data_IF_720154659976
#
_entry.id   IF_720154659976
#
_cell.length_a   1.000
_cell.length_b   1.000
_cell.length_c   1.000
_cell.angle_alpha   90.00
_cell.angle_beta   90.00
_cell.angle_gamma   90.00
#
_symmetry.space_group_name_H-M   'P 1'
#
loop_
_entity.id
_entity.type
_entity.pdbx_description
1 polymer ?
#
# COMPACT_ATOMS: atom_id res chain seq x y z
N UNK A 1 -20.18 25.40 26.80
CA UNK A 1 -18.79 24.65 27.18
C UNK A 1 -17.91 25.19 26.45
N UNK A 2 -17.00 24.93 26.64
CA UNK A 2 -15.87 25.66 25.77
C UNK A 2 -14.76 24.01 25.83
N UNK A 3 -14.78 23.86 24.28
CA UNK A 3 -14.89 22.70 23.68
C UNK A 3 -12.86 22.49 23.85
N UNK A 4 -12.63 21.19 24.83
CA UNK A 4 -11.34 21.32 25.38
C UNK A 4 -10.10 20.74 24.28
N UNK A 5 -9.31 21.74 24.01
CA UNK A 5 -8.32 21.30 23.07
C UNK A 5 -7.36 20.14 22.68
N UNK A 6 -8.02 19.18 22.00
CA UNK A 6 -7.53 17.77 21.66
C UNK A 6 -5.87 18.02 21.21
N UNK A 7 -5.57 17.26 21.99
CA UNK A 7 -3.67 17.13 21.41
C UNK A 7 -3.48 15.64 21.10
N UNK A 8 -4.19 14.67 21.22
CA UNK A 8 -3.95 13.07 20.88
C UNK A 8 -4.79 12.76 19.82
N UNK A 9 -5.20 13.36 18.81
CA UNK A 9 -5.88 13.54 17.89
C UNK A 9 -5.63 14.23 16.73
N UNK A 10 -4.52 13.76 15.80
CA UNK A 10 -4.80 14.21 14.54
C UNK A 10 -5.83 15.12 14.05
N UNK A 11 -6.99 14.72 14.12
CA UNK A 11 -8.55 15.29 13.44
C UNK A 11 -9.44 14.46 14.66
N UNK A 12 -9.72 16.14 15.23
CA UNK A 12 -11.06 16.05 16.36
C UNK A 12 -12.24 16.97 16.16
N UNK A 13 -13.50 15.48 16.28
CA UNK A 13 -14.33 15.89 15.56
C UNK A 13 -15.06 16.47 16.90
N UNK A 14 -15.36 17.86 16.98
CA UNK A 14 -16.22 18.65 17.96
C UNK A 14 -17.63 18.66 17.76
N UNK A 15 -18.95 19.12 18.37
CA UNK A 15 -20.64 19.33 17.86
C UNK A 15 -20.34 20.43 16.86
N UNK A 16 -19.56 20.99 16.88
CA UNK A 16 -20.13 22.57 15.66
C UNK A 16 -18.72 22.66 15.09
N UNK A 17 -17.62 22.08 14.74
CA UNK A 17 -16.63 21.77 13.81
C UNK A 17 -15.06 20.79 14.40
N UNK A 18 -14.14 20.77 12.89
CA UNK A 18 -13.50 19.77 12.94
C UNK A 18 -12.22 20.36 13.50
N UNK A 19 -11.47 19.98 14.25
CA UNK A 19 -10.08 20.79 14.42
C UNK A 19 -9.15 20.07 13.56
N UNK A 20 -7.85 20.10 13.47
CA UNK A 20 -6.46 19.48 13.25
C UNK A 20 -5.34 19.82 13.84
N UNK A 21 -4.60 19.11 13.74
CA UNK A 21 -3.23 18.83 15.01
C UNK A 21 -2.27 19.51 14.16
N UNK A 22 -2.43 20.76 14.04
CA UNK A 22 -1.07 21.60 13.32
C UNK A 22 0.53 21.55 14.11
N UNK A 23 0.70 21.17 15.47
CA UNK A 23 2.03 20.90 15.92
C UNK A 23 1.77 19.49 17.20
N UNK A 24 2.51 18.94 17.46
CA UNK A 24 2.46 17.92 18.36
C UNK A 24 3.11 18.99 19.70
N UNK A 25 2.22 18.48 21.02
CA UNK A 25 2.86 18.75 22.17
C UNK A 25 4.86 18.28 22.21
N UNK A 26 5.30 19.23 22.89
CA UNK A 26 6.51 19.48 23.62
C UNK A 26 6.76 18.16 24.42
N UNK A 27 8.24 17.53 24.43
CA UNK A 27 8.02 16.52 25.79
C UNK A 27 7.91 17.82 27.54
N UNK A 28 7.42 18.80 27.50
CA UNK A 28 7.80 19.32 28.81
C UNK A 28 6.31 20.19 29.30
N UNK A 29 5.18 19.94 28.14
CA UNK A 29 3.41 20.58 28.52
C UNK A 29 3.01 20.62 27.34
N UNK A 30 1.46 20.22 27.28
CA UNK A 30 -0.05 19.79 26.54
C UNK A 30 -0.08 21.19 25.49
N UNK A 31 1.38 21.83 25.07
CA UNK A 31 1.40 23.05 24.54
C UNK A 31 1.30 22.72 22.63
N UNK A 32 0.44 21.66 22.40
CA UNK A 32 0.28 21.17 21.10
C UNK A 32 -0.40 22.47 20.31
N UNK A 33 -0.85 22.32 18.92
CA UNK A 33 -1.45 23.52 18.54
C UNK A 33 -2.72 22.86 17.44
N UNK A 34 -3.56 23.41 17.39
CA UNK A 34 -4.32 22.67 16.27
C UNK A 34 -5.19 23.96 15.73
N UNK A 35 -5.80 23.81 14.56
CA UNK A 35 -6.26 25.10 13.72
C UNK A 35 -7.59 23.96 13.42
N UNK A 36 -8.64 25.25 13.03
CA UNK A 36 -9.99 24.92 12.67
C UNK A 36 -10.09 24.27 11.05
N UNK A 37 -10.84 23.53 10.82
CA UNK A 37 -10.61 23.35 8.80
C UNK A 37 -12.48 24.29 9.42
N UNK A 38 -12.04 24.87 7.89
CA UNK A 38 -13.24 26.02 7.36
C UNK A 38 -14.28 25.27 6.94
N UNK A 39 -15.34 25.47 6.80
CA UNK A 39 -16.71 24.99 6.49
C UNK A 39 -16.75 23.51 6.05
N UNK A 40 -16.59 22.92 7.07
CA UNK A 40 -16.80 21.39 7.33
C UNK A 40 -18.13 21.45 8.07
N UNK A 41 -18.71 20.13 7.96
CA UNK A 41 -19.92 19.81 8.90
C UNK A 41 -19.42 18.47 9.51
N UNK A 42 -19.29 18.47 11.10
CA UNK A 42 -18.05 17.48 11.73
C UNK A 42 -19.06 16.09 11.03
N UNK A 43 -20.47 16.18 11.31
CA UNK A 43 -21.07 15.30 10.76
C UNK A 43 -20.89 14.41 9.72
N UNK A 44 -20.58 14.66 8.62
CA UNK A 44 -19.90 13.99 7.49
C UNK A 44 -18.39 14.23 7.35
N UNK A 45 -17.97 14.79 8.11
CA UNK A 45 -16.11 14.43 8.38
C UNK A 45 -15.93 13.06 8.91
N UNK A 46 -15.56 12.09 7.71
CA UNK A 46 -14.91 10.58 8.23
C UNK A 46 -13.61 10.94 8.03
N UNK A 47 -12.83 10.50 9.36
CA UNK A 47 -11.13 9.87 9.35
C UNK A 47 -11.36 8.60 8.79
N UNK A 48 -10.74 8.43 7.97
CA UNK A 48 -10.32 7.49 7.53
C UNK A 48 -8.49 6.59 7.95
N UNK A 49 -8.06 7.25 8.06
CA UNK A 49 -6.27 6.67 9.03
C UNK A 49 -6.60 7.60 10.19
N UNK A 50 -5.30 7.76 10.66
CA UNK A 50 -4.70 8.91 11.85
C UNK A 50 -4.81 9.98 11.00
N UNK A 51 -4.06 10.09 9.95
CA UNK A 51 -3.60 11.27 9.44
C UNK A 51 -4.40 11.50 8.24
N UNK A 52 -5.09 10.69 7.61
CA UNK A 52 -6.40 10.92 6.40
C UNK A 52 -7.80 11.23 6.23
N UNK A 53 -8.36 12.06 6.38
CA UNK A 53 -9.52 12.22 6.45
C UNK A 53 -10.13 12.60 4.93
N UNK A 54 -11.63 12.07 4.55
CA UNK A 54 -12.61 12.64 3.50
C UNK A 54 -13.93 13.49 3.99
N UNK A 55 -14.13 14.54 3.33
CA UNK A 55 -15.11 14.93 3.33
C UNK A 55 -15.86 15.48 2.14
N UNK A 56 -16.52 14.92 1.73
CA UNK A 56 -16.88 15.33 0.08
C UNK A 56 -16.01 15.19 -0.49
N UNK A 57 -15.86 15.46 -1.76
CA UNK A 57 -14.49 15.72 -2.71
C UNK A 57 -13.13 15.48 -1.87
N UNK A 58 -12.70 16.12 -0.96
CA UNK A 58 -11.99 16.53 -0.44
C UNK A 58 -11.20 15.27 0.25
N UNK A 59 -10.11 15.02 0.34
CA UNK A 59 -9.15 14.44 1.10
C UNK A 59 -8.30 15.12 1.71
N UNK A 60 -8.39 15.28 2.90
CA UNK A 60 -7.56 15.94 4.66
C UNK A 60 -6.52 15.05 4.72
N UNK A 61 -5.24 15.70 4.40
CA UNK A 61 -3.85 14.72 4.81
C UNK A 61 -3.05 15.42 5.82
N UNK A 62 -2.53 14.97 7.01
CA UNK A 62 -1.94 15.30 7.87
C UNK A 62 -0.35 14.84 7.83
N UNK A 63 0.59 15.73 7.29
CA UNK A 63 1.63 15.58 7.10
C UNK A 63 2.63 16.42 8.05
N UNK A 64 4.15 15.43 8.59
CA UNK A 64 4.82 16.43 9.45
C UNK A 64 5.70 17.05 8.07
N UNK A 65 6.55 18.22 8.82
CA UNK A 65 7.08 18.71 8.27
C UNK A 65 8.72 18.73 8.58
N UNK A 66 8.30 18.63 10.18
CA UNK A 66 9.48 18.54 10.98
C UNK A 66 9.35 17.74 12.31
N UNK A 67 9.61 17.51 13.32
CA UNK A 67 9.61 16.54 14.22
C UNK A 67 8.60 17.23 15.25
N UNK A 68 8.32 17.93 15.14
CA UNK A 68 6.67 18.77 15.80
C UNK A 68 5.34 19.59 14.66
N UNK A 69 6.37 20.03 13.90
CA UNK A 69 5.11 20.68 13.00
C UNK A 69 4.49 19.86 11.92
N UNK A 70 3.61 20.49 11.69
CA UNK A 70 2.47 19.37 10.46
C UNK A 70 1.75 20.50 10.03
N UNK A 71 1.91 20.18 8.31
CA UNK A 71 0.74 20.94 7.53
C UNK A 71 -0.22 19.61 7.46
N UNK A 72 -1.25 20.56 6.66
CA UNK A 72 -2.34 19.92 5.86
C UNK A 72 -2.44 20.41 4.83
N UNK A 73 -2.59 19.24 4.10
CA UNK A 73 -2.82 19.47 2.46
C UNK A 73 -4.14 19.05 2.13
N UNK A 74 -4.72 19.76 1.14
CA UNK A 74 -6.62 19.21 0.77
C UNK A 74 -6.26 18.41 -0.92
N UNK A 75 -6.90 17.28 -1.38
CA UNK A 75 -6.81 16.57 -2.63
C UNK A 75 -8.55 16.58 -2.78
N UNK A 76 -8.69 17.18 -4.27
CA UNK A 76 -9.62 17.25 -4.21
C UNK A 76 -10.01 16.03 -5.23
N UNK A 77 -11.10 15.58 -4.95
CA UNK A 77 -11.41 14.23 -5.86
C UNK A 77 -12.80 14.39 -6.86
N UNK A 78 -12.36 13.97 -8.56
CA UNK A 78 -13.15 14.38 -9.33
C UNK A 78 -15.22 14.21 -9.49
N UNK A 79 -15.09 13.51 -8.32
CA UNK A 79 -16.34 13.05 -7.54
C UNK A 79 -16.93 13.43 -6.04
N UNK A 80 -17.88 13.96 -5.71
CA UNK A 80 -17.93 14.63 -4.82
C UNK A 80 -19.18 13.23 -3.97
N UNK A 81 -19.64 12.17 -4.15
CA UNK A 81 -20.28 11.43 -3.82
C UNK A 81 -19.29 10.03 -3.76
N UNK A 82 -17.78 10.21 -3.78
CA UNK A 82 -17.41 8.85 -4.14
C UNK A 82 -16.59 8.80 -2.53
N UNK A 83 -17.53 7.59 -1.84
CA UNK A 83 -16.98 7.57 -0.37
C UNK A 83 -15.32 6.25 -1.23
N UNK A 84 -14.33 7.22 -0.06
CA UNK A 84 -13.45 6.29 0.00
C UNK A 84 -12.62 5.20 1.57
N UNK A 85 -12.01 4.87 1.37
CA UNK A 85 -11.74 3.59 2.38
C UNK A 85 -10.27 3.56 2.41
N UNK A 86 -9.49 3.20 3.78
CA UNK A 86 -7.96 2.98 3.93
C UNK A 86 -7.99 1.93 2.73
N UNK A 87 -6.55 2.15 2.38
CA UNK A 87 -6.01 1.29 0.56
C UNK A 87 -6.34 1.36 -0.30
N UNK A 88 -6.49 0.46 -1.50
CA UNK A 88 -6.50 1.14 -2.84
C UNK A 88 -8.43 1.28 -2.67
N UNK A 89 -8.21 2.29 -3.95
CA UNK A 89 -9.29 3.14 -4.03
C UNK A 89 -9.56 2.99 -5.58
N UNK A 90 -10.35 3.04 -6.60
CA UNK A 90 -10.55 2.83 -7.79
C UNK A 90 -11.44 4.08 -8.42
N UNK A 91 -11.08 5.30 -8.41
CA UNK A 91 -11.85 6.51 -8.98
C UNK A 91 -11.32 6.52 -10.21
N UNK A 92 -12.25 6.29 -11.25
CA UNK A 92 -11.86 6.39 -12.66
C UNK A 92 -10.92 5.92 -13.56
N UNK A 93 -9.96 6.56 -13.94
CA UNK A 93 -8.91 6.01 -14.25
C UNK A 93 -7.34 5.87 -14.01
N UNK A 94 -8.07 6.24 -11.86
CA UNK A 94 -6.27 6.41 -11.01
C UNK A 94 -6.82 5.81 -9.92
N UNK A 95 -6.06 5.29 -9.55
CA UNK A 95 -5.71 4.40 -7.97
C UNK A 95 -5.49 5.76 -7.00
N UNK A 96 -6.21 5.42 -5.80
CA UNK A 96 -6.24 6.59 -4.46
C UNK A 96 -6.10 5.38 -3.44
N UNK A 97 -4.83 5.50 -3.42
CA UNK A 97 -3.80 4.92 -2.10
C UNK A 97 -4.38 5.12 -1.03
N UNK A 98 -4.72 4.80 0.01
CA UNK A 98 -4.94 5.80 1.76
C UNK A 98 -4.10 4.66 2.01
N UNK A 99 -3.01 5.25 2.72
CA UNK A 99 -2.05 4.51 3.92
C UNK A 99 -2.22 5.36 5.31
N UNK A 100 -1.64 4.79 6.21
CA UNK A 100 -1.81 5.45 7.35
C UNK A 100 -1.71 7.12 7.56
N UNK A 101 -0.27 7.61 6.66
CA UNK A 101 0.34 8.76 6.67
C UNK A 101 0.68 9.23 5.40
N UNK A 102 0.06 8.87 4.19
CA UNK A 102 -0.02 9.01 3.06
C UNK A 102 -1.38 8.25 1.82
N UNK A 103 -1.57 9.68 1.48
CA UNK A 103 -2.11 9.30 -0.44
C UNK A 103 -1.16 9.10 -1.33
N UNK A 104 -1.29 8.24 -2.10
CA UNK A 104 -0.71 7.65 -3.01
C UNK A 104 -1.67 7.84 -4.15
N UNK A 105 -1.18 8.66 -5.67
CA UNK A 105 -2.11 8.99 -6.63
C UNK A 105 -1.69 8.68 -8.09
N UNK A 106 -1.94 7.73 -8.57
CA UNK A 106 -1.29 7.37 -9.75
C UNK A 106 -2.38 6.38 -10.97
N UNK A 107 -2.02 6.74 -12.28
CA UNK A 107 -2.84 6.12 -13.15
C UNK A 107 -2.98 4.23 -13.80
N UNK A 108 -4.00 4.75 -13.54
CA UNK A 108 -4.19 2.96 -14.50
C UNK A 108 -4.13 2.51 -15.44
N UNK A 109 -3.54 1.80 -16.20
CA UNK A 109 -3.02 1.87 -17.89
C UNK A 109 -4.17 0.41 -17.96
N UNK A 110 -5.21 0.49 -18.31
CA UNK A 110 -5.82 -0.49 -19.29
C UNK A 110 -7.45 -0.61 -17.41
N UNK A 111 -6.85 -1.78 -16.87
CA UNK A 111 -8.34 -2.06 -16.19
C UNK A 111 -7.42 -2.81 -14.93
N UNK A 112 -7.51 -2.38 -13.67
CA UNK A 112 -7.41 -2.65 -12.63
C UNK A 112 -7.53 -3.96 -11.98
N UNK A 113 -7.50 -4.87 -11.93
CA UNK A 113 -7.80 -6.30 -11.64
C UNK A 113 -6.22 -7.05 -10.47
N UNK A 114 -7.06 -7.74 -8.98
CA UNK A 114 -6.54 -8.02 -8.21
C UNK A 114 -6.22 -9.60 -8.66
N UNK A 115 -5.01 -9.91 -8.81
CA UNK A 115 -4.98 -11.44 -8.75
C UNK A 115 -5.41 -12.27 -7.87
N UNK A 116 -5.33 -13.90 -8.11
CA UNK A 116 -6.36 -14.59 -7.57
C UNK A 116 -5.36 -15.81 -6.65
N UNK A 117 -5.52 -16.08 -5.52
CA UNK A 117 -4.71 -17.32 -4.90
C UNK A 117 -4.75 -18.53 -6.32
N UNK A 118 -4.52 -19.69 -6.23
CA UNK A 118 -5.01 -21.33 -6.55
C UNK A 118 -6.38 -21.64 -6.59
N UNK A 119 -7.03 -21.17 -5.33
CA UNK A 119 -7.99 -21.17 -4.88
C UNK A 119 -9.17 -20.41 -5.02
N UNK A 120 -8.93 -19.19 -6.34
CA UNK A 120 -9.56 -18.25 -6.83
C UNK A 120 -9.83 -17.21 -5.50
N UNK A 121 -9.51 -17.18 -4.37
CA UNK A 121 -9.12 -15.81 -3.16
C UNK A 121 -9.00 -14.76 -4.21
N UNK A 122 -9.48 -13.77 -4.04
CA UNK A 122 -8.81 -12.32 -4.34
C UNK A 122 -7.52 -12.32 -3.43
N UNK A 123 -6.37 -11.76 -3.67
CA UNK A 123 -5.78 -11.52 -2.95
C UNK A 123 -4.88 -9.54 -2.67
N UNK A 124 -5.88 -9.28 -1.82
CA UNK A 124 -5.87 -8.07 -1.29
C UNK A 124 -4.42 -6.98 -1.12
N UNK A 125 -3.51 -7.78 -1.43
CA UNK A 125 -1.96 -7.24 -1.37
C UNK A 125 -1.22 -7.35 -2.90
N UNK A 126 -1.90 -7.65 -4.10
CA UNK A 126 -1.21 -7.78 -5.16
C UNK A 126 -2.48 -7.44 -6.41
N UNK A 127 -1.71 -6.98 -7.36
CA UNK A 127 -3.04 -6.79 -8.35
C UNK A 127 -2.13 -6.26 -9.59
N UNK A 128 -2.65 -6.28 -10.79
CA UNK A 128 -2.49 -5.59 -12.25
C UNK A 128 -2.81 -4.87 -13.14
N UNK A 129 -2.47 -4.02 -13.67
CA UNK A 129 -3.27 -3.35 -14.84
C UNK A 129 -2.44 -3.98 -16.03
N UNK A 130 -2.98 -3.44 -17.42
CA UNK A 130 -2.16 -3.93 -18.50
C UNK A 130 -0.82 -3.81 -18.35
N UNK A 131 0.14 -2.75 -18.08
CA UNK A 131 1.46 -3.20 -18.09
C UNK A 131 2.13 -3.16 -16.50
N UNK A 132 1.45 -2.80 -15.40
CA UNK A 132 1.95 -3.32 -14.61
C UNK A 132 1.25 -4.18 -13.45
N UNK A 133 2.20 -4.87 -12.61
CA UNK A 133 1.95 -5.76 -11.43
C UNK A 133 2.50 -4.87 -10.01
N UNK A 134 1.37 -4.62 -8.86
CA UNK A 134 1.21 -4.12 -7.83
C UNK A 134 1.59 -4.43 -6.89
N UNK A 135 2.47 -4.22 -6.05
CA UNK A 135 2.54 -4.80 -4.54
C UNK A 135 2.02 -3.92 -3.46
N UNK A 136 0.90 -4.44 -2.75
CA UNK A 136 0.22 -3.53 -1.92
C UNK A 136 0.82 -3.81 -0.17
N UNK A 137 1.36 -2.77 0.43
CA UNK A 137 1.50 -3.12 1.97
C UNK A 137 0.94 -2.25 2.65
N UNK A 138 0.71 -2.31 3.86
CA UNK A 138 0.12 -1.48 4.75
C UNK A 138 0.48 0.29 4.21
N UNK A 139 1.74 0.36 4.19
CA UNK A 139 1.81 1.89 4.26
C UNK A 139 2.06 2.10 2.39
N UNK A 140 2.41 1.84 1.63
CA UNK A 140 3.11 1.47 0.16
C UNK A 140 2.60 0.79 -0.93
N UNK A 141 3.02 1.04 -2.02
CA UNK A 141 2.55 0.39 -3.36
C UNK A 141 3.34 0.62 -3.82
N UNK A 142 4.40 -0.83 -4.17
CA UNK A 142 5.09 -1.38 -5.21
C UNK A 142 4.78 -1.90 -6.45
N UNK A 143 5.61 -1.07 -7.63
CA UNK A 143 4.91 -1.55 -8.79
C UNK A 143 6.26 -1.87 -9.88
N UNK A 144 5.93 -3.05 -10.71
CA UNK A 144 6.62 -3.43 -11.64
C UNK A 144 6.29 -3.14 -12.75
N UNK A 145 7.15 -2.95 -14.08
CA UNK A 145 6.51 -3.37 -15.75
C UNK A 145 6.38 -4.35 -15.51
N UNK A 146 5.47 -5.37 -16.36
CA UNK A 146 4.99 -6.54 -16.30
C UNK A 146 5.77 -7.05 -17.94
N UNK A 147 6.54 -8.11 -17.68
CA UNK A 147 7.24 -8.44 -19.65
C UNK A 147 6.05 -10.01 -19.57
N UNK A 148 5.62 -9.58 -20.73
CA UNK A 148 4.53 -10.92 -20.89
C UNK A 148 3.52 -11.17 -19.96
N UNK A 149 3.61 -12.39 -19.73
CA UNK A 149 2.30 -13.32 -19.16
C UNK A 149 2.49 -13.45 -17.69
N UNK A 150 1.97 -12.87 -16.45
CA UNK A 150 1.91 -13.59 -15.29
C UNK A 150 1.79 -14.79 -15.24
N UNK A 151 2.45 -16.07 -14.81
CA UNK A 151 2.54 -17.51 -14.52
C UNK A 151 2.94 -17.69 -12.84
N UNK A 152 1.78 -18.45 -12.26
CA UNK A 152 2.32 -19.21 -11.30
C UNK A 152 3.36 -19.99 -11.32
N UNK A 153 4.39 -20.47 -10.06
CA UNK A 153 5.42 -21.53 -10.26
C UNK A 153 4.25 -22.92 -9.87
N UNK A 154 4.52 -23.46 -10.36
CA UNK A 154 3.97 -25.25 -10.02
C UNK A 154 5.06 -25.76 -8.92
N UNK A 155 4.61 -26.47 -8.13
CA UNK A 155 5.08 -28.24 -7.11
C UNK A 155 5.10 -29.17 -7.95
N UNK A 156 6.26 -29.87 -7.54
CA UNK A 156 6.34 -31.57 -8.22
C UNK A 156 4.74 -32.20 -8.26
N UNK A 157 3.92 -31.44 -7.47
CA UNK A 157 2.49 -32.36 -7.59
C UNK A 157 1.76 -31.66 -8.53
N UNK A 158 1.93 -30.77 -9.09
CA UNK A 158 1.45 -30.20 -10.26
C UNK A 158 0.69 -28.42 -9.69
N UNK A 159 0.58 -28.38 -8.40
CA UNK A 159 -0.30 -27.48 -7.76
C UNK A 159 0.37 -26.32 -8.01
N UNK A 160 -0.88 -25.15 -8.12
CA UNK A 160 0.12 -23.85 -8.64
C UNK A 160 0.59 -23.16 -6.99
N UNK A 161 1.92 -22.29 -6.98
CA UNK A 161 2.51 -21.60 -5.52
C UNK A 161 1.60 -20.15 -5.63
N UNK A 162 1.59 -20.67 -4.07
CA UNK A 162 1.18 -18.93 -3.63
C UNK A 162 2.02 -17.91 -3.20
N UNK A 163 3.71 -18.49 -3.13
CA UNK A 163 4.47 -17.62 -2.67
C UNK A 163 5.69 -17.26 -3.90
N UNK A 164 5.60 -17.91 -5.61
CA UNK A 164 6.16 -17.51 -6.00
C UNK A 164 5.61 -17.13 -7.79
N UNK A 165 5.58 -16.42 -8.57
CA UNK A 165 5.41 -16.32 -9.62
C UNK A 165 6.50 -15.40 -10.71
N UNK A 166 6.56 -15.54 -11.64
CA UNK A 166 6.86 -14.78 -12.76
C UNK A 166 6.63 -14.27 -13.95
N UNK A 167 7.09 -13.69 -14.69
CA UNK A 167 6.81 -13.22 -16.17
C UNK A 167 7.58 -13.66 -16.93
N UNK A 168 7.51 -13.60 -18.58
CA UNK A 168 8.52 -13.72 -19.17
C UNK A 168 10.07 -13.33 -19.09
N UNK A 169 10.69 -12.43 -17.63
CA UNK A 169 11.80 -12.22 -17.83
C UNK A 169 12.14 -12.11 -16.19
N UNK A 170 11.43 -12.13 -15.18
CA UNK A 170 11.24 -11.80 -14.10
C UNK A 170 11.04 -12.93 -13.12
N UNK A 171 11.19 -13.05 -12.16
CA UNK A 171 10.73 -14.11 -10.68
C UNK A 171 10.19 -12.52 -9.72
N UNK A 172 9.21 -12.98 -9.53
CA UNK A 172 8.47 -12.08 -8.07
C UNK A 172 8.27 -13.29 -6.79
N UNK A 173 8.31 -12.63 -5.74
CA UNK A 173 8.19 -13.41 -4.30
C UNK A 173 6.65 -12.28 -4.12
N UNK A 174 5.76 -13.58 -3.88
CA UNK A 174 4.54 -13.19 -3.68
C UNK A 174 3.69 -12.74 -2.59
N UNK A 175 4.54 -13.57 -1.44
CA UNK A 175 4.46 -13.79 -0.02
C UNK A 175 3.39 -11.96 0.56
N UNK A 176 3.05 -12.16 1.44
CA UNK A 176 2.16 -11.34 2.17
C UNK A 176 3.31 -10.22 2.81
N UNK A 177 4.15 -11.11 3.37
CA UNK A 177 5.28 -10.36 4.07
C UNK A 177 6.43 -10.10 3.64
N UNK A 178 7.35 -9.09 3.64
CA UNK A 178 8.82 -9.20 3.29
C UNK A 178 9.64 -8.85 4.27
N UNK A 179 10.57 -9.70 4.56
CA UNK A 179 11.95 -9.29 5.28
C UNK A 179 12.27 -7.87 4.97
N UNK A 180 12.93 -7.04 5.93
CA UNK A 180 13.21 -5.68 5.41
C UNK A 180 14.73 -5.65 4.48
N UNK A 181 14.72 -4.97 3.17
CA UNK A 181 15.61 -5.36 2.41
C UNK A 181 15.29 -6.17 1.22
N UNK A 182 14.16 -6.90 1.84
CA UNK A 182 13.99 -7.93 0.56
C UNK A 182 14.06 -7.25 -0.85
N UNK A 183 14.10 -8.01 -1.71
CA UNK A 183 13.56 -7.82 -3.10
C UNK A 183 12.49 -8.39 -3.85
N UNK A 184 11.22 -7.92 -4.00
CA UNK A 184 10.18 -8.79 -4.62
C UNK A 184 10.51 -9.38 -6.06
N UNK A 185 11.40 -8.47 -6.90
CA UNK A 185 11.66 -8.79 -8.33
C UNK A 185 12.86 -9.57 -8.59
N UNK A 186 13.78 -10.47 -9.39
CA UNK A 186 14.53 -11.11 -9.20
C UNK A 186 14.83 -11.82 -10.81
N UNK A 187 16.05 -11.17 -11.39
CA UNK A 187 16.62 -11.50 -12.67
C UNK A 187 17.14 -13.06 -11.73
N UNK A 188 16.85 -14.29 -12.95
CA UNK A 188 17.35 -15.21 -13.49
C UNK A 188 18.13 -15.49 -15.29
N UNK A 189 19.42 -15.94 -15.19
CA UNK A 189 19.75 -16.33 -16.79
C UNK A 189 18.88 -17.44 -17.48
N UNK A 190 18.16 -18.12 -16.68
CA UNK A 190 17.52 -19.48 -17.69
C UNK A 190 16.22 -19.30 -16.47
N UNK A 191 15.22 -18.94 -16.96
CA UNK A 191 13.49 -18.74 -16.60
C UNK A 191 13.57 -20.36 -16.44
N UNK A 192 13.38 -20.98 -17.88
CA UNK A 192 12.72 -22.28 -18.20
C UNK A 192 13.33 -22.88 -17.22
N UNK A 193 14.71 -22.84 -16.65
CA UNK A 193 14.90 -23.82 -15.70
C UNK A 193 14.44 -23.54 -14.33
N UNK A 194 14.01 -22.69 -14.01
CA UNK A 194 13.60 -22.10 -12.52
C UNK A 194 12.25 -22.88 -12.06
N UNK A 195 12.46 -23.79 -10.83
CA UNK A 195 11.50 -24.86 -10.45
C UNK A 195 11.42 -24.50 -8.80
N UNK A 196 10.06 -25.16 -8.48
CA UNK A 196 10.05 -25.47 -6.83
C UNK A 196 10.48 -26.74 -6.60
N UNK A 197 11.58 -27.10 -5.58
CA UNK A 197 12.23 -28.03 -5.07
C UNK A 197 10.70 -29.04 -3.88
N UNK A 198 10.81 -29.59 -3.29
CA UNK A 198 9.68 -30.59 -2.09
C UNK A 198 9.29 -29.75 -1.52
N UNK A 199 10.27 -28.60 -0.64
CA UNK A 199 9.84 -28.01 0.34
C UNK A 199 9.23 -26.74 -0.12
N UNK A 200 9.24 -26.44 -1.53
CA UNK A 200 8.25 -24.75 -1.60
C UNK A 200 9.74 -23.92 -2.19
N UNK A 201 10.90 -24.72 -2.03
CA UNK A 201 12.35 -23.06 -2.27
C UNK A 201 12.48 -23.49 -3.75
N UNK A 202 12.07 -22.20 -4.25
CA UNK A 202 12.95 -21.93 -5.15
C UNK A 202 14.24 -22.17 -6.06
N UNK A 203 14.48 -23.22 -7.15
CA UNK A 203 15.59 -23.34 -7.35
C UNK A 203 15.60 -22.57 -9.00
N UNK A 204 16.79 -21.97 -8.99
CA UNK A 204 17.13 -21.41 -10.22
C UNK A 204 18.97 -21.78 -10.33
N UNK A 205 19.06 -21.15 -11.94
CA UNK A 205 20.56 -21.70 -12.09
C UNK A 205 21.98 -20.36 -11.72
N UNK A 206 21.10 -19.40 -10.28
CA UNK A 206 22.37 -18.97 -9.70
C UNK A 206 22.14 -19.27 -8.14
N UNK A 207 21.17 -19.99 -7.78
CA UNK A 207 20.92 -20.71 -6.03
C UNK A 207 19.29 -20.99 -5.78
N UNK A 208 19.02 -21.23 -4.28
CA UNK A 208 18.31 -21.96 -3.79
C UNK A 208 17.45 -20.18 -3.69
N UNK A 209 15.97 -20.35 -3.07
CA UNK A 209 15.26 -18.81 -2.49
C UNK A 209 14.42 -19.52 -1.98
N UNK A 210 14.17 -19.14 -0.33
CA UNK A 210 13.26 -19.16 0.46
C UNK A 210 12.22 -18.84 0.61
N UNK A 211 10.97 -18.46 0.92
CA UNK A 211 10.17 -17.77 1.57
C UNK A 211 10.27 -16.36 2.58
N UNK A 212 11.13 -17.03 3.58
CA UNK A 212 11.96 -16.73 4.53
C UNK A 212 12.76 -15.07 4.41
N UNK A 213 13.63 -15.90 3.35
CA UNK A 213 14.71 -14.44 3.76
C UNK A 213 15.12 -13.89 2.44
N UNK A 214 14.09 -14.04 0.94
CA UNK A 214 14.37 -13.28 -0.08
C UNK A 214 15.81 -12.75 -0.66
N UNK A 215 16.58 -13.43 -0.29
CA UNK A 215 17.96 -13.23 -0.59
C UNK A 215 18.42 -14.40 -1.52
N UNK A 216 18.79 -14.06 -2.77
CA UNK A 216 19.95 -14.98 -3.50
C UNK A 216 20.59 -15.68 -2.62
N UNK A 217 20.60 -16.70 -1.77
CA UNK A 217 21.38 -17.72 -1.97
C UNK A 217 22.01 -18.83 -2.64
N UNK A 218 23.39 -18.17 -3.42
CA UNK A 218 24.27 -18.76 -4.07
C UNK A 218 24.92 -20.01 -3.28
N UNK A 219 24.29 -21.19 -3.52
CA UNK A 219 24.92 -22.23 -2.69
C UNK A 219 26.12 -22.43 -3.46
N UNK A 220 27.61 -22.37 -2.83
CA UNK A 220 28.45 -22.55 -3.86
C UNK A 220 29.15 -24.25 -2.97
N UNK A 221 29.01 -24.79 -4.08
CA UNK A 221 29.70 -26.21 -3.62
C UNK A 221 30.28 -26.15 -2.90
#
# INVERSE_FOLDING_TARGET
MRSVKNCRSTFDLQRDKVTWLTRDASRRANDCRVATIPDVDPEYFRPLTENVAQYKDSLYLVKYVSAVEKTLSVIHLPDPQQELQEGVNIVGDKVYFIASDDVTIFDINGQWQWYKSPDGTPLNYLAHDDRYTYFIDEDTVEHFELKGQWTWFKYANGQLSDTFAHDDHYIYYVGDGLVRDAKRRNETRQLDAAHLDKNGSLLTVEGEYTSYNNELFPLND
#
